data_IF_047688784014
#
_entry.id   IF_047688784014
#
_cell.length_a   1.000
_cell.length_b   1.000
_cell.length_c   1.000
_cell.angle_alpha   90.00
_cell.angle_beta   90.00
_cell.angle_gamma   90.00
#
_symmetry.space_group_name_H-M   'P 1'
#
loop_
_entity.id
_entity.type
_entity.pdbx_description
1 polymer ?
#
# COMPACT_ATOMS: atom_id res chain seq x y z
N UNK A 1 2.32 -37.28 -42.50
CA UNK A 1 3.13 -36.78 -41.03
C UNK A 1 2.77 -35.88 -41.02
N UNK A 2 2.34 -35.12 -39.25
CA UNK A 2 1.33 -33.72 -39.28
C UNK A 2 0.26 -33.12 -39.39
N UNK A 3 -0.54 -33.45 -38.76
CA UNK A 3 -1.97 -33.18 -38.23
C UNK A 3 -2.68 -33.34 -37.10
N UNK A 4 -1.64 -34.00 -36.38
CA UNK A 4 -1.53 -33.97 -34.91
C UNK A 4 -1.69 -32.71 -33.70
N UNK A 5 -0.57 -31.58 -34.13
CA UNK A 5 -0.23 -30.68 -33.06
C UNK A 5 -1.15 -29.67 -33.51
N UNK A 6 -2.11 -29.13 -34.42
CA UNK A 6 -3.34 -28.00 -34.11
C UNK A 6 -4.14 -28.55 -33.72
N UNK A 7 -4.49 -29.73 -33.71
CA UNK A 7 -6.02 -30.41 -33.06
C UNK A 7 -5.40 -29.94 -31.96
N UNK A 8 -4.62 -30.26 -30.74
CA UNK A 8 -3.94 -30.00 -29.32
C UNK A 8 -4.39 -28.95 -29.18
N UNK A 9 -3.46 -28.16 -29.64
CA UNK A 9 -3.44 -26.60 -29.45
C UNK A 9 -4.72 -25.76 -29.32
N UNK A 10 -5.43 -26.18 -30.55
CA UNK A 10 -6.95 -25.84 -30.72
C UNK A 10 -7.92 -26.25 -29.77
N UNK A 11 -7.62 -27.07 -28.96
CA UNK A 11 -8.28 -27.27 -27.94
C UNK A 11 -8.25 -27.14 -26.09
N UNK A 12 -6.43 -27.14 -26.23
CA UNK A 12 -5.98 -26.10 -25.21
C UNK A 12 -6.53 -24.69 -25.24
N UNK A 13 -6.45 -23.66 -26.56
CA UNK A 13 -6.96 -22.25 -26.89
C UNK A 13 -8.52 -22.21 -26.29
N UNK A 14 -9.42 -23.48 -26.92
CA UNK A 14 -10.72 -23.28 -26.21
C UNK A 14 -10.79 -23.55 -24.94
N UNK A 15 -10.16 -24.38 -24.10
CA UNK A 15 -10.43 -24.73 -23.27
C UNK A 15 -9.69 -23.18 -22.12
N UNK A 16 -9.08 -22.38 -22.73
CA UNK A 16 -8.13 -21.37 -22.03
C UNK A 16 -9.85 -20.11 -21.84
N UNK A 17 -10.48 -20.28 -22.95
CA UNK A 17 -11.14 -19.79 -23.17
C UNK A 17 -12.48 -19.16 -22.26
N UNK A 18 -12.51 -20.59 -22.56
CA UNK A 18 -13.78 -21.47 -21.81
C UNK A 18 -13.37 -21.44 -20.17
N UNK A 19 -12.90 -21.17 -19.43
CA UNK A 19 -12.38 -21.11 -18.44
C UNK A 19 -11.88 -19.68 -17.84
N UNK A 20 -12.04 -18.27 -18.55
CA UNK A 20 -11.74 -17.60 -18.96
C UNK A 20 -12.66 -16.27 -17.56
N UNK A 21 -11.92 -15.84 -17.04
CA UNK A 21 -13.04 -14.54 -16.06
C UNK A 21 -13.10 -13.30 -16.72
N UNK A 22 -14.11 -12.79 -17.12
CA UNK A 22 -14.20 -11.36 -17.00
C UNK A 22 -14.38 -10.42 -15.73
N UNK A 23 -14.16 -9.03 -15.34
CA UNK A 23 -14.98 -8.33 -14.01
C UNK A 23 -14.58 -7.29 -14.64
N UNK A 24 -15.95 -6.16 -13.46
CA UNK A 24 -16.13 -5.06 -13.52
C UNK A 24 -15.84 -4.90 -12.35
N UNK A 25 -15.16 -3.59 -12.11
CA UNK A 25 -14.79 -3.33 -10.42
C UNK A 25 -15.07 -1.39 -10.53
N UNK A 26 -16.55 -1.26 -9.93
CA UNK A 26 -16.09 0.05 -9.63
C UNK A 26 -16.34 0.82 -8.39
N UNK A 27 -15.86 2.06 -8.15
CA UNK A 27 -15.66 2.67 -6.99
C UNK A 27 -16.38 4.10 -7.63
N UNK A 28 -16.97 4.60 -6.37
CA UNK A 28 -17.91 5.83 -6.39
C UNK A 28 -17.35 6.49 -5.21
N UNK A 29 -16.26 7.50 -5.02
CA UNK A 29 -15.68 8.14 -3.68
C UNK A 29 -16.09 9.78 -3.61
N UNK A 30 -16.30 10.10 -2.62
CA UNK A 30 -16.57 11.95 -2.49
C UNK A 30 -15.29 11.73 -0.94
N UNK A 31 -14.70 12.79 -1.48
CA UNK A 31 -13.39 13.09 -0.40
C UNK A 31 -13.27 14.86 -0.09
N UNK A 32 -13.31 14.84 1.26
CA UNK A 32 -13.09 16.59 1.26
C UNK A 32 -11.95 16.44 2.16
N UNK A 33 -11.00 17.78 2.24
CA UNK A 33 -9.83 18.30 2.61
C UNK A 33 -9.90 19.46 3.51
N UNK A 34 -9.60 19.43 4.61
CA UNK A 34 -10.04 21.07 5.19
C UNK A 34 -8.52 21.04 6.12
N UNK A 35 -7.77 22.18 5.66
CA UNK A 35 -6.43 22.27 6.07
C UNK A 35 -5.91 23.87 6.77
N UNK A 36 -5.13 23.70 8.09
CA UNK A 36 -4.92 25.44 8.15
C UNK A 36 -3.99 25.80 7.56
N UNK A 37 -3.73 25.84 6.25
CA UNK A 37 -2.49 26.67 5.11
C UNK A 37 -3.32 27.26 4.58
N UNK A 38 -2.43 27.96 3.40
CA UNK A 38 -2.66 28.95 2.94
C UNK A 38 -3.32 28.50 1.30
N UNK A 39 -3.83 27.60 1.17
CA UNK A 39 -4.76 26.32 0.08
C UNK A 39 -5.97 26.63 0.27
N UNK A 40 -6.73 26.54 -0.67
CA UNK A 40 -8.28 26.49 -0.22
C UNK A 40 -8.57 24.92 0.11
N UNK A 41 -9.79 24.48 0.80
CA UNK A 41 -10.64 23.56 1.63
C UNK A 41 -10.85 22.81 -0.02
N UNK A 42 -10.22 21.40 -0.13
CA UNK A 42 -10.03 20.89 -1.07
C UNK A 42 -11.81 19.41 -0.99
N UNK A 43 -11.98 19.73 -2.02
CA UNK A 43 -13.54 18.16 -2.12
C UNK A 43 -13.36 18.00 -3.53
N UNK A 44 -13.65 16.48 -4.13
CA UNK A 44 -13.58 15.70 -4.96
C UNK A 44 -14.77 14.68 -5.07
N UNK A 45 -15.45 14.61 -5.92
CA UNK A 45 -16.32 13.45 -6.31
C UNK A 45 -15.58 12.47 -8.06
N UNK A 46 -14.97 11.45 -7.66
CA UNK A 46 -14.50 10.49 -8.27
C UNK A 46 -15.36 9.07 -8.55
N UNK A 47 -15.04 8.92 -9.91
CA UNK A 47 -15.56 7.65 -10.33
C UNK A 47 -13.95 6.12 -10.93
N UNK A 48 -14.02 5.67 -10.45
CA UNK A 48 -12.76 4.73 -10.76
C UNK A 48 -13.80 3.26 -11.43
N UNK A 49 -13.23 2.76 -12.51
CA UNK A 49 -13.80 1.68 -13.28
C UNK A 49 -11.97 1.34 -13.56
N UNK A 50 -12.69 -0.21 -13.29
CA UNK A 50 -12.00 -1.28 -13.68
C UNK A 50 -11.66 -2.39 -14.84
N UNK A 51 -11.64 -2.84 -15.41
CA UNK A 51 -12.44 -3.51 -16.70
C UNK A 51 -10.69 -4.83 -16.99
N UNK A 52 -11.33 -5.86 -16.14
CA UNK A 52 -9.94 -6.83 -15.99
C UNK A 52 -10.91 -8.29 -17.07
N UNK A 53 -9.35 -9.03 -17.23
CA UNK A 53 -9.75 -10.22 -18.21
C UNK A 53 -8.65 -10.90 -17.53
N UNK A 54 -8.76 -12.31 -17.18
CA UNK A 54 -7.49 -13.46 -16.85
C UNK A 54 -8.49 -14.60 -18.05
N UNK A 55 -7.17 -15.16 -18.61
CA UNK A 55 -7.51 -16.32 -19.57
C UNK A 55 -7.60 -17.64 -18.49
N UNK A 56 -8.26 -18.96 -19.17
CA UNK A 56 -7.90 -20.07 -18.33
C UNK A 56 -6.39 -20.32 -18.35
N UNK A 57 -5.71 -21.52 -17.85
CA UNK A 57 -4.32 -21.95 -17.82
C UNK A 57 -4.24 -23.33 -18.87
N UNK A 58 -2.94 -23.42 -19.82
CA UNK A 58 -2.73 -24.30 -20.59
C UNK A 58 -1.64 -24.28 -20.30
N UNK A 59 -1.27 -25.59 -19.85
CA UNK A 59 0.04 -25.92 -19.69
C UNK A 59 1.18 -25.09 -18.15
N UNK A 60 0.06 -24.98 -17.60
CA UNK A 60 0.43 -23.92 -16.36
C UNK A 60 0.59 -22.19 -17.05
N UNK A 61 0.35 -22.01 -18.12
CA UNK A 61 0.55 -20.45 -18.57
C UNK A 61 -1.10 -19.96 -18.61
N UNK A 62 -1.02 -18.53 -18.12
CA UNK A 62 -1.95 -17.70 -17.98
C UNK A 62 -1.57 -16.26 -18.31
N UNK A 63 -3.02 -15.70 -18.84
CA UNK A 63 -2.44 -13.90 -18.99
C UNK A 63 -4.02 -12.75 -17.94
N UNK A 64 -3.23 -12.40 -17.73
CA UNK A 64 -4.29 -11.06 -17.34
C UNK A 64 -3.68 -9.82 -17.77
N UNK A 65 -4.82 -9.08 -17.93
CA UNK A 65 -5.08 -7.53 -18.10
C UNK A 65 -6.17 -7.17 -17.59
N UNK A 66 -5.78 -5.73 -17.04
CA UNK A 66 -6.96 -4.99 -16.07
C UNK A 66 -6.75 -3.31 -16.93
N UNK A 67 -7.99 -2.90 -17.22
CA UNK A 67 -7.57 -1.66 -17.73
C UNK A 67 -8.51 -1.07 -16.35
N UNK A 68 -7.91 0.07 -16.12
CA UNK A 68 -8.12 1.23 -15.28
C UNK A 68 -8.70 2.85 -15.70
N UNK A 69 -9.81 3.26 -15.12
CA UNK A 69 -10.20 5.12 -15.76
C UNK A 69 -10.91 5.31 -14.14
N UNK A 70 -10.06 6.11 -14.09
CA UNK A 70 -10.59 7.65 -12.81
C UNK A 70 -11.07 8.59 -13.49
N UNK A 71 -12.57 8.90 -13.09
CA UNK A 71 -12.86 10.45 -13.51
C UNK A 71 -13.76 11.33 -12.30
N UNK A 72 -13.38 12.87 -12.44
CA UNK A 72 -14.44 13.46 -12.01
C UNK A 72 -15.79 13.45 -12.63
N UNK A 73 -16.62 13.59 -11.16
CA UNK A 73 -18.13 13.52 -11.43
C UNK A 73 -19.22 14.48 -11.06
N UNK A 74 -20.19 14.64 -12.01
CA UNK A 74 -20.91 15.70 -11.07
C UNK A 74 -19.88 17.34 -11.04
N UNK A 75 -18.87 17.77 -11.51
CA UNK A 75 -18.14 18.63 -11.78
C UNK A 75 -17.43 19.37 -10.42
N UNK A 76 -17.27 17.98 -9.21
CA UNK A 76 -16.93 17.92 -7.83
C UNK A 76 -14.83 17.97 -8.16
N UNK A 77 -14.41 19.08 -7.94
CA UNK A 77 -13.66 19.04 -8.83
C UNK A 77 -12.45 20.48 -8.19
N UNK A 78 -12.73 20.55 -7.03
CA UNK A 78 -12.34 21.24 -6.46
C UNK A 78 -11.04 21.02 -5.34
N UNK A 79 -10.38 20.26 -6.15
CA UNK A 79 -8.65 19.69 -4.86
C UNK A 79 -7.28 20.39 -6.28
N UNK A 80 -6.15 19.80 -5.34
CA UNK A 80 -5.24 19.75 -6.13
C UNK A 80 -4.78 18.23 -6.21
N UNK A 81 -4.63 17.62 -7.69
CA UNK A 81 -3.90 15.95 -7.58
C UNK A 81 -2.67 15.78 -6.77
N UNK A 82 -1.31 16.83 -6.91
CA UNK A 82 -0.16 16.65 -6.57
C UNK A 82 1.00 17.59 -6.95
N UNK A 83 2.30 17.40 -6.95
CA UNK A 83 3.17 17.90 -7.69
C UNK A 83 2.80 17.98 -9.27
N UNK A 84 2.25 17.46 -10.24
CA UNK A 84 2.71 16.91 -11.23
C UNK A 84 1.06 16.96 -11.49
N UNK A 85 -0.05 18.08 -12.04
CA UNK A 85 -1.36 17.64 -12.14
C UNK A 85 -2.52 19.04 -11.99
N UNK A 86 -3.45 18.59 -11.76
CA UNK A 86 -4.73 19.44 -12.05
C UNK A 86 -4.55 20.64 -10.64
N UNK A 87 -4.82 21.40 -10.96
CA UNK A 87 -4.80 22.68 -9.92
C UNK A 87 -3.78 23.10 -8.58
N UNK A 88 -2.92 22.96 -9.35
CA UNK A 88 -1.48 22.91 -8.27
C UNK A 88 -1.06 24.24 -8.15
N UNK A 89 -1.36 24.27 -6.29
CA UNK A 89 -1.26 25.51 -5.72
C UNK A 89 -2.27 26.64 -5.50
N UNK A 90 -3.53 25.50 -6.02
CA UNK A 90 -5.08 25.96 -5.50
C UNK A 90 -5.50 25.49 -4.46
N UNK A 91 -5.90 24.35 -4.10
CA UNK A 91 -6.45 23.78 -3.04
C UNK A 91 -5.58 22.86 -2.06
N UNK A 92 -6.20 22.02 -1.27
CA UNK A 92 -5.39 20.74 -0.62
C UNK A 92 -5.38 19.68 -1.43
N UNK A 93 -4.54 18.81 -1.36
CA UNK A 93 -4.12 17.85 -1.92
C UNK A 93 -5.18 16.41 -1.70
N UNK A 94 -5.87 16.07 -3.50
CA UNK A 94 -6.53 14.74 -2.82
C UNK A 94 -6.11 13.99 -4.49
N UNK A 95 -5.00 13.11 -3.75
CA UNK A 95 -4.35 11.87 -4.97
C UNK A 95 -5.08 11.33 -5.88
N UNK A 96 -6.22 11.87 -6.65
CA UNK A 96 -6.98 11.29 -7.54
C UNK A 96 -6.79 11.90 -8.83
N UNK A 97 -5.97 11.44 -9.73
CA UNK A 97 -6.15 12.29 -11.21
C UNK A 97 -7.21 11.53 -12.19
N UNK A 98 -7.31 12.67 -13.01
CA UNK A 98 -7.78 11.96 -14.17
C UNK A 98 -7.21 10.66 -14.85
N UNK A 99 -7.30 9.76 -14.79
CA UNK A 99 -6.19 8.91 -15.82
C UNK A 99 -6.95 8.19 -16.43
N UNK A 100 -7.08 6.86 -17.53
CA UNK A 100 -6.91 5.86 -18.43
C UNK A 100 -5.87 5.27 -18.64
N UNK A 101 -5.30 4.21 -17.81
CA UNK A 101 -4.54 3.29 -17.91
C UNK A 101 -4.11 2.02 -18.14
N UNK A 102 -3.68 0.97 -18.44
CA UNK A 102 -3.17 -0.35 -18.42
C UNK A 102 -2.84 -0.31 -16.97
N UNK A 103 -3.73 -0.95 -15.90
CA UNK A 103 -3.48 -1.53 -14.72
C UNK A 103 -2.87 -2.33 -14.49
N UNK A 104 -3.03 -3.63 -15.14
CA UNK A 104 -2.38 -5.01 -14.83
C UNK A 104 -2.20 -5.73 -16.52
N UNK A 105 -0.85 -6.04 -17.11
CA UNK A 105 -0.86 -6.80 -18.23
C UNK A 105 0.51 -7.72 -17.71
N UNK A 106 0.12 -9.10 -17.72
CA UNK A 106 1.07 -9.98 -17.44
C UNK A 106 0.51 -11.16 -17.45
N UNK A 107 1.49 -12.27 -18.26
CA UNK A 107 1.87 -13.37 -18.21
C UNK A 107 2.13 -14.36 -17.31
N UNK A 108 1.55 -15.50 -16.70
CA UNK A 108 1.95 -16.12 -15.38
C UNK A 108 2.27 -17.25 -16.02
N UNK A 109 2.78 -18.32 -15.36
CA UNK A 109 3.18 -19.75 -15.47
C UNK A 109 3.04 -20.28 -13.92
N UNK A 110 2.39 -20.66 -13.85
CA UNK A 110 2.09 -21.47 -12.45
C UNK A 110 1.92 -23.37 -12.36
N UNK A 111 2.74 -23.72 -11.56
CA UNK A 111 2.91 -25.20 -11.15
C UNK A 111 2.64 -25.07 -9.44
N UNK A 112 2.07 -26.33 -9.00
CA UNK A 112 1.70 -26.85 -7.44
C UNK A 112 2.39 -25.87 -6.44
N UNK A 113 3.59 -25.66 -6.69
CA UNK A 113 4.63 -24.94 -5.65
C UNK A 113 5.57 -24.24 -6.24
N UNK A 114 5.38 -23.60 -7.41
CA UNK A 114 6.02 -22.78 -8.15
C UNK A 114 5.34 -21.48 -9.09
N UNK A 115 5.40 -20.27 -8.79
CA UNK A 115 4.66 -19.16 -9.91
C UNK A 115 5.42 -18.11 -10.30
N UNK A 116 5.63 -17.49 -11.68
CA UNK A 116 6.49 -16.58 -12.17
C UNK A 116 5.46 -15.77 -12.74
N UNK A 117 5.33 -14.43 -12.93
CA UNK A 117 4.85 -13.68 -13.52
C UNK A 117 5.67 -12.79 -14.09
N UNK A 118 5.71 -11.89 -15.37
CA UNK A 118 6.35 -11.04 -16.11
C UNK A 118 5.61 -10.12 -16.78
N UNK A 119 5.53 -8.66 -16.62
CA UNK A 119 4.35 -7.47 -16.92
C UNK A 119 3.80 -7.13 -15.85
N UNK A 120 3.23 -5.80 -16.36
CA UNK A 120 2.56 -4.81 -15.30
C UNK A 120 1.71 -5.41 -14.19
N UNK A 121 1.73 -5.57 -13.20
CA UNK A 121 1.45 -6.72 -12.00
C UNK A 121 1.41 -5.71 -10.70
N UNK A 122 0.09 -6.40 -9.86
CA UNK A 122 -0.01 -5.72 -8.36
C UNK A 122 1.19 -6.50 -7.56
N UNK A 123 1.90 -6.00 -6.71
CA UNK A 123 2.78 -6.27 -5.62
C UNK A 123 2.35 -6.48 -4.97
N UNK A 124 1.88 -6.67 -3.85
CA UNK A 124 1.45 -6.56 -2.06
C UNK A 124 2.43 -7.16 -0.82
N UNK A 125 3.15 -7.31 -0.09
CA UNK A 125 4.03 -7.92 0.89
C UNK A 125 3.21 -7.71 2.23
N UNK A 126 3.31 -8.77 3.15
CA UNK A 126 2.64 -8.73 4.42
C UNK A 126 1.31 -7.60 4.42
N UNK A 127 1.97 -6.40 5.43
CA UNK A 127 0.50 -5.80 5.59
C UNK A 127 1.02 -4.16 4.96
N UNK A 128 1.34 -4.29 3.81
CA UNK A 128 1.79 -3.47 2.75
C UNK A 128 2.67 -2.15 3.45
N UNK A 129 3.47 -2.69 4.76
CA UNK A 129 4.12 -1.25 5.21
C UNK A 129 5.47 -0.74 4.02
N UNK A 130 5.75 -1.66 3.59
CA UNK A 130 7.11 -1.64 2.72
C UNK A 130 6.40 -2.08 1.17
N UNK A 131 5.72 -2.59 0.50
CA UNK A 131 5.51 -2.95 -0.42
C UNK A 131 4.00 -3.10 -0.58
N UNK A 132 3.47 -2.05 -1.07
CA UNK A 132 2.17 -2.18 -1.72
C UNK A 132 1.45 -1.29 -2.42
N UNK A 133 0.34 -1.69 -3.00
CA UNK A 133 -0.35 -0.99 -4.18
C UNK A 133 -1.18 -0.09 -3.57
N UNK A 134 -1.18 1.04 -2.52
CA UNK A 134 -1.86 2.30 -2.91
C UNK A 134 -3.54 1.68 -3.27
N UNK A 135 -3.94 0.56 -3.02
CA UNK A 135 -5.43 0.71 -3.92
C UNK A 135 -6.69 1.19 -2.99
N UNK A 136 -5.96 2.42 -1.95
CA UNK A 136 -7.25 3.06 -1.86
C UNK A 136 -7.73 4.37 -2.45
N UNK A 137 -6.40 4.68 -3.30
CA UNK A 137 -6.48 6.24 -4.25
C UNK A 137 -7.52 4.84 -5.35
N UNK A 138 -7.72 5.94 -6.50
CA UNK A 138 -8.68 6.12 -7.70
C UNK A 138 -7.89 5.07 -8.31
N UNK A 139 -6.51 5.97 -8.65
CA UNK A 139 -5.28 5.18 -9.47
C UNK A 139 -4.12 4.71 -8.40
N UNK A 140 -4.09 3.18 -8.45
CA UNK A 140 -3.45 1.94 -7.89
C UNK A 140 -1.74 2.63 -8.09
N UNK A 141 -0.94 1.58 -7.29
CA UNK A 141 0.44 1.60 -7.56
C UNK A 141 0.43 0.18 -8.18
N UNK A 142 1.08 -0.41 -9.33
CA UNK A 142 1.67 -0.91 -9.87
C UNK A 142 2.74 -1.47 -10.35
N UNK A 143 3.30 -2.25 -10.84
CA UNK A 143 4.97 -2.52 -10.95
C UNK A 143 5.03 -3.26 -12.54
N UNK A 144 5.78 -2.55 -13.34
CA UNK A 144 6.18 -3.21 -14.38
C UNK A 144 7.14 -4.27 -13.95
N UNK A 145 7.25 -5.53 -13.62
CA UNK A 145 8.15 -6.48 -13.18
C UNK A 145 8.61 -7.76 -13.80
N UNK A 146 9.37 -9.29 -13.47
CA UNK A 146 9.62 -9.92 -13.16
C UNK A 146 9.24 -10.41 -11.83
N UNK A 147 8.75 -11.45 -11.51
CA UNK A 147 8.46 -11.65 -10.15
C UNK A 147 8.30 -13.12 -9.97
N UNK A 148 8.43 -14.16 -9.08
CA UNK A 148 8.63 -15.31 -8.49
C UNK A 148 8.32 -15.91 -7.10
N UNK A 149 7.84 -16.37 -6.89
CA UNK A 149 7.25 -17.42 -6.01
C UNK A 149 7.42 -18.90 -5.74
N UNK A 150 8.24 -19.26 -4.82
CA UNK A 150 8.59 -20.39 -4.38
C UNK A 150 7.98 -20.90 -3.28
N UNK A 151 7.38 -22.14 -3.11
CA UNK A 151 6.55 -22.62 -1.75
C UNK A 151 7.91 -24.11 -1.75
N UNK A 152 9.02 -23.53 -0.62
CA UNK A 152 10.18 -25.00 -1.00
C UNK A 152 9.90 -25.99 -0.22
N UNK A 153 9.03 -25.45 0.88
CA UNK A 153 8.37 -26.61 1.66
C UNK A 153 6.35 -26.17 2.38
N UNK A 154 5.97 -26.83 2.78
CA UNK A 154 4.80 -26.77 3.59
C UNK A 154 4.62 -25.14 4.43
N UNK A 155 6.02 -25.00 4.98
CA UNK A 155 6.09 -23.89 5.63
C UNK A 155 7.04 -22.50 5.59
N UNK A 156 7.54 -23.12 4.56
CA UNK A 156 8.67 -21.64 4.06
C UNK A 156 7.85 -21.34 2.71
N UNK A 157 7.97 -20.38 2.22
CA UNK A 157 7.27 -20.09 1.14
C UNK A 157 8.95 -18.55 0.35
N UNK A 158 9.32 -18.56 -0.50
CA UNK A 158 10.21 -17.56 -1.11
C UNK A 158 9.66 -16.96 -2.31
N UNK A 159 9.76 -15.40 -1.93
CA UNK A 159 9.50 -14.48 -3.53
C UNK A 159 10.51 -13.31 -3.68
N UNK A 160 11.05 -13.68 -5.12
CA UNK A 160 11.79 -12.59 -5.27
C UNK A 160 10.85 -11.67 -6.90
N UNK A 161 11.47 -10.72 -6.92
CA UNK A 161 11.05 -9.95 -7.67
C UNK A 161 12.12 -8.78 -8.30
N UNK A 162 11.85 -8.65 -9.95
CA UNK A 162 12.82 -7.36 -9.89
C UNK A 162 11.77 -6.31 -10.81
N UNK A 163 11.64 -5.33 -10.08
CA UNK A 163 10.86 -3.94 -10.93
C UNK A 163 11.61 -3.17 -11.59
N UNK A 164 11.20 -3.08 -12.86
CA UNK A 164 12.55 -2.26 -13.55
C UNK A 164 11.36 -0.89 -14.22
N UNK A 165 9.94 -0.37 -13.35
CA UNK A 165 9.02 0.24 -13.75
C UNK A 165 8.13 0.31 -12.37
N UNK A 166 8.38 2.08 -11.72
CA UNK A 166 6.66 1.92 -10.29
C UNK A 166 6.01 2.81 -11.34
N UNK A 167 4.58 1.86 -11.12
CA UNK A 167 3.63 2.88 -11.95
C UNK A 167 2.97 3.69 -10.64
N UNK A 168 2.99 4.90 -10.47
CA UNK A 168 2.52 5.68 -9.35
C UNK A 168 1.19 5.86 -9.50
N UNK A 169 0.53 6.48 -8.12
CA UNK A 169 -0.90 7.12 -7.97
C UNK A 169 -1.00 8.15 -8.87
N UNK A 170 -0.31 8.71 -9.54
CA UNK A 170 -0.39 10.36 -10.20
C UNK A 170 -0.30 10.28 -11.44
N UNK A 171 -0.45 9.09 -11.95
CA UNK A 171 -0.69 8.97 -13.78
C UNK A 171 0.76 9.06 -13.87
N UNK A 172 0.44 8.36 -15.30
CA UNK A 172 1.95 8.41 -16.28
C UNK A 172 3.27 9.28 -15.78
N UNK A 173 2.75 10.50 -15.92
CA UNK A 173 3.72 11.52 -15.73
C UNK A 173 4.93 11.33 -14.51
N UNK A 174 3.89 10.58 -13.14
CA UNK A 174 4.57 10.85 -11.93
C UNK A 174 5.53 9.22 -12.02
N UNK A 175 5.11 8.62 -13.21
CA UNK A 175 6.20 6.84 -12.80
C UNK A 175 7.53 7.07 -12.72
N UNK A 176 8.19 6.19 -12.67
CA UNK A 176 9.50 6.00 -12.50
C UNK A 176 10.16 4.59 -13.14
N UNK A 177 11.16 4.77 -13.83
CA UNK A 177 11.95 3.90 -13.90
C UNK A 177 12.81 3.34 -13.27
N UNK A 178 12.92 2.07 -12.48
CA UNK A 178 13.74 1.45 -11.40
C UNK A 178 14.86 0.38 -11.78
N UNK A 179 15.26 -0.05 -10.94
CA UNK A 179 16.19 -1.38 -10.87
C UNK A 179 16.32 -1.78 -9.63
N UNK A 180 14.75 -2.27 -9.27
CA UNK A 180 14.93 -2.63 -7.46
C UNK A 180 14.88 -4.13 -7.47
N UNK A 181 15.23 -4.76 -6.48
CA UNK A 181 14.87 -6.31 -5.62
C UNK A 181 14.92 -6.06 -4.75
N UNK A 182 13.55 -6.80 -4.97
CA UNK A 182 12.53 -8.04 -3.78
C UNK A 182 12.82 -8.90 -3.78
N UNK A 183 13.44 -8.88 -2.27
CA UNK A 183 13.85 -10.39 -1.67
C UNK A 183 12.91 -10.51 -0.41
N UNK A 184 12.26 -11.95 -0.26
CA UNK A 184 11.05 -12.16 0.91
C UNK A 184 11.07 -13.20 1.32
N UNK A 185 11.00 -13.73 2.25
CA UNK A 185 10.82 -15.26 3.14
C UNK A 185 10.06 -15.16 3.56
N UNK A 186 9.06 -16.13 4.17
CA UNK A 186 8.07 -16.37 4.75
C UNK A 186 8.05 -17.74 5.49
N UNK A 187 8.50 -17.71 6.87
CA UNK A 187 8.24 -19.36 7.45
C UNK A 187 7.29 -19.24 8.43
N UNK A 188 6.19 -20.28 8.26
CA UNK A 188 4.68 -20.58 9.15
C UNK A 188 5.03 -21.49 10.02
N UNK A 189 4.51 -21.26 11.38
CA UNK A 189 5.15 -21.97 12.43
C UNK A 189 3.87 -22.20 13.25
N UNK A 190 3.84 -23.28 14.13
CA UNK A 190 2.89 -23.66 15.05
C UNK A 190 2.59 -22.31 16.56
N UNK A 191 4.22 -21.55 16.19
CA UNK A 191 3.94 -20.36 17.25
C UNK A 191 3.78 -19.23 16.83
N UNK A 192 3.97 -18.94 15.65
CA UNK A 192 3.66 -17.63 14.48
C UNK A 192 4.43 -17.93 13.07
N UNK A 193 3.98 -16.85 12.23
CA UNK A 193 4.65 -16.40 11.31
C UNK A 193 5.71 -15.81 11.57
N UNK A 194 7.31 -16.42 10.53
CA UNK A 194 8.55 -15.34 10.59
C UNK A 194 8.51 -15.14 8.89
N UNK A 195 9.09 -13.67 9.14
CA UNK A 195 9.32 -12.95 7.46
C UNK A 195 10.75 -12.77 7.73
N UNK A 196 11.36 -12.88 6.63
CA UNK A 196 12.77 -11.95 6.40
C UNK A 196 12.93 -11.25 5.08
N UNK A 197 13.11 -10.22 4.67
CA UNK A 197 13.50 -9.22 3.16
C UNK A 197 14.20 -8.68 3.52
N UNK A 198 15.19 -8.47 1.81
CA UNK A 198 15.54 -7.10 1.60
C UNK A 198 15.09 -6.76 0.64
N UNK A 199 14.90 -5.07 0.78
CA UNK A 199 14.40 -4.60 -0.46
C UNK A 199 15.73 -3.49 -0.84
N UNK A 200 16.04 -3.90 -1.74
CA UNK A 200 17.42 -3.10 -2.66
C UNK A 200 16.82 -1.98 -3.36
N UNK A 201 16.44 -0.65 -3.51
CA UNK A 201 16.09 0.09 -3.90
C UNK A 201 16.55 1.29 -4.97
N UNK A 202 16.59 1.58 -6.46
CA UNK A 202 16.89 2.25 -7.08
C UNK A 202 16.40 2.62 -8.12
N UNK A 203 15.97 4.04 -8.25
CA UNK A 203 15.54 4.73 -9.26
C UNK A 203 16.30 4.80 -10.36
N UNK A 204 15.88 4.82 -11.65
CA UNK A 204 17.03 4.93 -12.86
C UNK A 204 16.93 6.06 -13.76
N UNK A 205 17.67 7.29 -13.11
CA UNK A 205 17.44 8.49 -13.61
C UNK A 205 19.12 9.03 -13.71
N UNK A 206 19.95 8.53 -14.13
CA UNK A 206 21.07 8.69 -13.93
C UNK A 206 21.77 9.10 -13.11
N UNK A 207 21.21 9.05 -11.87
CA UNK A 207 21.87 9.38 -10.40
C UNK A 207 22.42 8.21 -9.64
N UNK A 208 23.80 8.35 -8.95
CA UNK A 208 23.72 6.96 -8.15
C UNK A 208 23.29 7.27 -6.64
N UNK A 209 22.07 6.66 -6.85
CA UNK A 209 21.20 6.48 -5.76
C UNK A 209 20.51 5.14 -5.19
N UNK A 210 20.52 4.53 -4.15
CA UNK A 210 20.27 3.51 -3.84
C UNK A 210 19.80 3.90 -2.02
N UNK A 211 18.50 2.88 -1.92
CA UNK A 211 17.56 2.73 -0.55
C UNK A 211 17.85 1.15 -0.06
N UNK A 212 19.02 0.89 0.82
CA UNK A 212 18.63 -1.16 1.00
C UNK A 212 18.03 -1.02 2.37
N UNK A 213 16.78 -1.62 2.64
CA UNK A 213 16.55 -1.75 3.67
C UNK A 213 16.52 -3.13 4.10
N UNK A 214 17.15 -4.37 5.19
CA UNK A 214 16.66 -5.45 5.50
C UNK A 214 16.46 -5.71 6.74
N UNK A 215 15.10 -6.32 7.18
CA UNK A 215 14.45 -6.46 8.21
C UNK A 215 13.86 -7.86 7.95
N UNK A 216 13.24 -8.12 9.76
CA UNK A 216 12.66 -9.22 10.18
C UNK A 216 11.39 -9.18 10.82
N UNK A 217 10.40 -9.66 10.74
CA UNK A 217 9.19 -9.82 11.17
C UNK A 217 8.90 -11.11 12.30
N UNK A 218 7.83 -10.98 13.32
CA UNK A 218 7.43 -11.93 13.44
C UNK A 218 5.81 -11.67 14.34
N UNK A 219 5.13 -12.22 14.09
CA UNK A 219 3.36 -12.31 13.99
C UNK A 219 2.91 -13.81 14.52
N UNK A 220 2.43 -13.15 16.04
CA UNK A 220 1.96 -14.40 16.91
C UNK A 220 0.45 -14.31 17.07
N UNK A 221 -0.08 -15.62 17.76
CA UNK A 221 -1.62 -15.56 17.96
C UNK A 221 -1.60 -16.43 19.31
N UNK A 222 -2.73 -16.36 20.26
CA UNK A 222 -2.74 -17.16 21.54
C UNK A 222 -3.84 -17.21 21.77
N UNK A 223 -4.70 -18.28 21.78
CA UNK A 223 -6.37 -18.79 21.94
C UNK A 223 -6.02 -18.64 23.28
N UNK A 224 -7.30 -17.73 24.49
CA UNK A 224 -7.45 -18.02 25.70
C UNK A 224 -9.04 -18.53 25.56
N UNK A 225 -9.37 -18.87 27.02
CA UNK A 225 -10.77 -19.38 27.10
C UNK A 225 -12.36 -17.52 26.59
N UNK A 226 -11.74 -16.89 27.12
CA UNK A 226 -12.40 -16.08 26.73
C UNK A 226 -11.97 -14.77 26.21
N UNK A 227 -10.30 -14.32 26.33
CA UNK A 227 -9.54 -13.41 25.08
C UNK A 227 -8.30 -14.29 23.99
N UNK A 228 -9.03 -13.94 23.41
CA UNK A 228 -7.59 -14.08 22.07
C UNK A 228 -6.70 -12.65 21.78
N UNK A 229 -5.74 -13.23 22.27
CA UNK A 229 -4.54 -12.55 21.56
C UNK A 229 -4.04 -12.53 20.38
N UNK A 230 -3.28 -11.36 19.67
CA UNK A 230 -2.41 -11.16 18.85
C UNK A 230 -1.39 -10.50 19.28
N UNK A 231 -0.12 -10.13 18.68
CA UNK A 231 1.32 -9.65 18.80
C UNK A 231 2.12 -10.06 17.85
N UNK A 232 3.02 -8.95 17.85
CA UNK A 232 4.25 -9.07 16.64
C UNK A 232 4.98 -7.82 17.20
N UNK A 233 6.54 -8.51 16.35
CA UNK A 233 7.22 -7.42 16.33
C UNK A 233 8.23 -7.21 14.94
N UNK A 234 8.45 -5.98 14.26
CA UNK A 234 9.34 -5.95 13.54
C UNK A 234 10.09 -5.28 13.50
N UNK A 235 11.97 -5.26 12.98
CA UNK A 235 12.72 -4.38 13.16
C UNK A 235 13.42 -4.52 11.51
N UNK A 236 13.42 -3.58 10.94
CA UNK A 236 14.47 -3.38 9.76
C UNK A 236 16.10 -2.07 10.03
N UNK A 237 16.32 -2.07 9.51
CA UNK A 237 17.75 -0.97 8.69
C UNK A 237 17.83 -0.74 7.37
N UNK A 238 18.09 0.18 7.85
CA UNK A 238 18.04 1.50 6.10
C UNK A 238 19.08 1.76 5.62
N UNK A 239 20.24 1.66 4.48
CA UNK A 239 20.95 2.75 4.02
C UNK A 239 20.42 2.91 3.01
N UNK A 240 20.90 4.65 3.11
CA UNK A 240 20.11 5.58 1.65
C UNK A 240 21.42 6.01 1.55
N UNK A 241 21.67 5.83 0.18
CA UNK A 241 22.57 6.79 -0.79
C UNK A 241 22.33 7.80 -1.60
N UNK A 242 22.46 8.51 -1.62
CA UNK A 242 21.99 9.69 -2.39
C UNK A 242 23.24 10.62 -3.14
N UNK A 243 23.57 11.05 -4.46
CA UNK A 243 24.58 11.71 -4.88
C UNK A 243 24.37 11.43 -6.41
N UNK A 244 24.32 12.45 -7.06
CA UNK A 244 25.58 12.63 -8.60
C UNK A 244 26.62 12.96 -8.31
N UNK A 245 27.87 13.26 -8.05
CA UNK A 245 28.78 14.01 -7.75
C UNK A 245 29.47 14.08 -6.44
N UNK A 246 29.84 15.15 -6.44
CA UNK A 246 31.18 15.55 -5.16
C UNK A 246 30.06 15.81 -3.81
N UNK A 247 29.09 15.98 -3.89
CA UNK A 247 28.14 15.81 -2.48
C UNK A 247 27.36 14.42 -2.26
N UNK A 248 27.56 13.43 -2.41
CA UNK A 248 27.27 12.16 -1.99
C UNK A 248 26.59 12.49 -0.59
N UNK A 249 25.65 11.80 -0.15
CA UNK A 249 25.50 11.72 1.21
C UNK A 249 24.71 10.27 1.51
N UNK A 250 24.88 9.94 2.45
CA UNK A 250 24.68 8.13 3.23
C UNK A 250 24.26 8.34 4.43
N UNK A 251 23.28 8.21 5.09
CA UNK A 251 22.67 7.84 6.23
C UNK A 251 22.39 5.98 6.49
N UNK A 252 22.26 6.15 7.25
CA UNK A 252 21.61 4.96 8.86
C UNK A 252 20.18 5.06 9.28
N UNK A 253 19.00 4.58 9.13
CA UNK A 253 18.37 4.84 9.56
C UNK A 253 17.69 3.49 10.05
N UNK A 254 17.18 3.48 11.19
CA UNK A 254 16.42 2.43 11.69
C UNK A 254 14.74 2.15 11.87
N UNK A 255 13.84 0.94 11.80
CA UNK A 255 12.66 0.54 11.97
C UNK A 255 12.51 -0.22 13.45
N UNK A 256 11.34 0.43 13.64
CA UNK A 256 10.81 -0.70 14.77
C UNK A 256 9.33 -0.82 14.86
N UNK A 257 8.59 -2.14 14.96
CA UNK A 257 7.47 -2.02 14.99
C UNK A 257 6.90 -2.83 16.18
N UNK A 258 6.47 -2.88 17.37
CA UNK A 258 5.80 -3.84 18.45
C UNK A 258 4.18 -3.28 18.60
N UNK A 259 3.26 -4.29 18.50
CA UNK A 259 2.10 -4.51 18.86
C UNK A 259 1.29 -5.62 19.55
N UNK A 260 0.34 -5.34 20.59
CA UNK A 260 -0.41 -6.34 21.10
C UNK A 260 -1.88 -5.74 21.04
N UNK A 261 -2.62 -7.12 20.83
CA UNK A 261 -4.23 -6.86 20.33
C UNK A 261 -4.90 -7.89 21.20
N UNK A 262 -6.27 -7.72 21.94
CA UNK A 262 -6.93 -8.43 22.75
C UNK A 262 -7.69 -8.19 22.48
N UNK A 263 -9.18 -9.27 21.94
CA UNK A 263 -10.33 -9.84 21.39
C UNK A 263 -11.46 -10.12 22.23
N UNK A 264 -11.83 -9.39 22.73
CA UNK A 264 -13.32 -10.11 23.78
C UNK A 264 -14.75 -9.88 23.14
N UNK A 265 -15.38 -10.83 23.16
CA UNK A 265 -16.68 -10.74 22.66
C UNK A 265 -16.74 -9.95 21.37
N UNK A 266 -15.55 -9.85 20.49
CA UNK A 266 -16.41 -9.48 18.77
C UNK A 266 -15.56 -8.19 19.06
N UNK A 267 -14.79 -7.69 20.30
CA UNK A 267 -14.74 -6.48 20.04
C UNK A 267 -12.85 -6.61 20.52
N UNK A 268 -11.70 -5.97 19.83
CA UNK A 268 -10.71 -6.26 19.26
C UNK A 268 -10.15 -4.65 20.03
N UNK A 269 -9.32 -5.01 20.88
CA UNK A 269 -8.81 -3.70 21.46
C UNK A 269 -7.14 -3.80 21.46
N UNK A 270 -6.66 -2.41 20.12
CA UNK A 270 -4.97 -2.99 20.30
C UNK A 270 -4.03 -1.52 20.60
N UNK A 271 -2.86 -1.81 20.71
CA UNK A 271 -1.60 -0.94 20.94
C UNK A 271 -0.54 -1.10 19.92
N UNK A 272 -0.50 -0.52 19.22
CA UNK A 272 0.70 -0.46 18.72
C UNK A 272 1.84 0.73 18.72
N UNK A 273 3.24 0.14 18.70
CA UNK A 273 4.06 1.52 18.73
C UNK A 273 5.05 1.27 17.37
N UNK A 274 4.96 2.25 16.42
CA UNK A 274 5.86 2.28 15.42
C UNK A 274 7.08 3.22 15.58
N UNK A 275 8.28 2.94 15.21
CA UNK A 275 9.82 4.33 15.04
C UNK A 275 9.91 3.44 13.39
N UNK A 276 9.97 4.77 12.90
CA UNK A 276 10.67 5.73 11.55
C UNK A 276 11.89 6.22 11.93
N UNK A 277 12.92 5.58 12.66
CA UNK A 277 13.97 6.44 13.01
C UNK A 277 15.00 7.40 12.04
N UNK A 278 15.42 8.06 12.74
CA UNK A 278 16.49 9.12 12.34
C UNK A 278 17.83 9.00 12.30
N UNK A 279 18.33 9.45 11.46
CA UNK A 279 20.21 9.49 11.21
C UNK A 279 20.14 11.05 11.80
N UNK A 280 20.79 11.58 12.85
CA UNK A 280 20.98 12.80 12.94
C UNK A 280 20.24 13.84 13.11
N UNK A 281 18.82 13.86 12.92
CA UNK A 281 17.80 15.00 12.83
C UNK A 281 18.04 15.04 11.12
N UNK A 282 18.92 14.56 10.29
CA UNK A 282 19.02 14.94 8.74
C UNK A 282 18.27 13.78 7.55
N UNK A 283 17.73 12.50 8.12
CA UNK A 283 16.97 11.40 7.68
C UNK A 283 16.07 11.00 8.45
N UNK A 284 14.62 10.73 7.68
CA UNK A 284 14.16 9.74 8.55
C UNK A 284 13.51 8.48 7.48
N UNK A 285 13.66 6.94 8.40
CA UNK A 285 13.41 5.83 8.12
C UNK A 285 12.48 5.76 6.48
N UNK A 286 12.71 5.59 5.09
CA UNK A 286 11.63 5.86 3.97
C UNK A 286 11.29 4.66 3.74
N UNK A 287 9.84 4.58 3.44
CA UNK A 287 9.04 3.63 3.01
C UNK A 287 8.48 3.67 1.53
N UNK A 288 9.11 4.20 0.57
CA UNK A 288 8.45 4.66 -0.85
C UNK A 288 7.46 4.00 -1.68
N UNK A 289 7.43 2.56 -1.33
CA UNK A 289 6.48 1.45 -1.56
C UNK A 289 5.86 0.96 -1.23
N UNK A 290 5.49 1.53 0.15
CA UNK A 290 4.34 1.42 0.81
C UNK A 290 2.78 1.57 0.69
N UNK A 291 2.16 1.32 0.96
CA UNK A 291 0.22 1.89 0.99
C UNK A 291 0.32 2.73 2.41
N UNK A 292 0.77 3.93 2.39
CA UNK A 292 1.52 5.18 3.11
C UNK A 292 0.03 5.58 4.12
N UNK A 293 -0.41 5.84 3.19
CA UNK A 293 -2.38 6.02 4.20
C UNK A 293 -2.71 5.03 5.20
N UNK A 294 -2.37 3.55 4.99
CA UNK A 294 -2.79 3.02 5.79
C UNK A 294 -2.06 2.86 7.08
N UNK A 295 -0.76 4.34 6.91
CA UNK A 295 0.15 4.14 8.45
C UNK A 295 -0.21 5.47 8.61
N UNK A 296 0.34 5.87 10.26
CA UNK A 296 0.69 7.15 10.64
C UNK A 296 -0.43 8.28 10.39
N UNK A 297 -1.84 7.29 10.90
CA UNK A 297 -2.39 8.69 10.79
C UNK A 297 -3.32 8.55 9.21
N UNK A 298 -4.38 8.64 9.32
CA UNK A 298 -5.30 8.97 7.87
C UNK A 298 -5.73 10.70 7.15
N UNK A 299 -4.98 11.22 8.03
CA UNK A 299 -5.05 12.79 7.54
C UNK A 299 -3.78 12.69 6.37
N UNK A 300 -2.77 11.91 6.29
CA UNK A 300 -1.58 11.97 5.26
C UNK A 300 -0.76 13.06 5.87
N UNK A 301 -0.66 13.21 6.60
CA UNK A 301 0.41 14.45 7.35
C UNK A 301 1.76 13.58 7.32
N UNK A 302 1.74 12.43 7.34
CA UNK A 302 3.58 11.47 7.82
C UNK A 302 3.30 10.82 6.54
N UNK A 303 2.70 11.26 5.37
CA UNK A 303 3.14 10.00 4.12
C UNK A 303 4.58 9.81 3.97
N UNK A 304 5.62 10.89 4.30
CA UNK A 304 6.91 11.03 4.17
C UNK A 304 7.57 10.94 5.17
N UNK A 305 8.29 10.07 5.94
CA UNK A 305 8.65 10.43 7.14
C UNK A 305 9.89 11.72 7.07
N UNK A 306 9.18 12.16 8.38
CA UNK A 306 10.43 13.40 8.53
C UNK A 306 11.99 13.57 9.09
N UNK A 307 12.25 14.56 8.51
CA UNK A 307 14.00 14.88 8.84
C UNK A 307 14.37 13.68 10.39
N UNK A 308 13.65 13.89 11.36
CA UNK A 308 13.87 14.10 12.58
C UNK A 308 13.22 12.38 12.96
N UNK A 309 12.73 11.81 12.11
CA UNK A 309 12.14 10.17 12.52
C UNK A 309 10.62 10.75 12.97
N UNK A 310 9.79 9.91 13.29
CA UNK A 310 8.45 9.48 13.46
C UNK A 310 8.43 8.58 14.24
N UNK A 311 7.60 8.60 15.68
CA UNK A 311 7.19 7.58 16.32
C UNK A 311 5.56 7.84 16.73
N UNK A 312 5.01 6.96 16.49
CA UNK A 312 3.78 6.64 16.25
C UNK A 312 3.17 5.73 17.40
N UNK A 313 2.91 6.40 18.59
CA UNK A 313 1.76 5.21 19.73
C UNK A 313 0.21 5.38 19.41
N UNK A 314 -0.12 4.44 18.87
CA UNK A 314 -1.21 3.94 18.17
C UNK A 314 -1.99 3.21 19.53
N UNK A 315 -3.26 3.62 19.51
CA UNK A 315 -4.52 2.85 20.51
C UNK A 315 -5.72 2.76 19.48
N UNK A 316 -5.74 1.71 19.49
CA UNK A 316 -7.42 1.32 18.52
C UNK A 316 -8.15 0.40 19.05
N UNK A 317 -9.77 0.48 18.87
CA UNK A 317 -10.59 -0.14 18.88
C UNK A 317 -11.57 -0.37 17.45
N UNK A 318 -12.02 -2.11 17.36
CA UNK A 318 -12.63 -2.12 16.32
C UNK A 318 -13.78 -3.51 17.06
N UNK A 319 -14.88 -3.44 15.97
CA UNK A 319 -15.64 -4.69 16.00
C UNK A 319 -16.58 -4.86 14.72
N UNK A 320 -17.47 -5.28 15.29
CA UNK A 320 -18.33 -5.39 14.39
C UNK A 320 -19.74 -4.66 14.78
N UNK A 321 -20.97 -3.63 14.13
CA UNK A 321 -21.80 -3.20 14.41
C UNK A 321 -22.87 -3.15 13.07
N UNK A 322 -24.34 -3.64 13.36
CA UNK A 322 -25.47 -3.38 12.68
C UNK A 322 -24.63 -4.11 11.44
N UNK A 323 -24.28 -5.35 11.21
CA UNK A 323 -23.81 -5.94 9.95
C UNK A 323 -22.75 -5.58 9.09
N UNK A 324 -22.22 -4.30 9.90
CA UNK A 324 -20.77 -3.86 9.40
C UNK A 324 -19.61 -4.14 10.34
N UNK A 325 -18.81 -2.91 10.09
CA UNK A 325 -17.94 -3.37 10.72
C UNK A 325 -17.23 -1.33 11.35
N UNK A 326 -16.67 -0.98 12.24
CA UNK A 326 -16.37 -0.19 12.73
C UNK A 326 -15.03 0.03 13.21
N UNK A 327 -14.39 0.88 13.50
CA UNK A 327 -13.08 1.18 13.67
C UNK A 327 -12.65 2.42 14.45
N UNK A 328 -11.71 2.96 15.76
CA UNK A 328 -11.32 4.24 16.27
C UNK A 328 -10.50 3.79 15.88
N UNK A 329 -9.51 4.72 16.08
CA UNK A 329 -7.55 4.71 16.23
C UNK A 329 -7.63 5.95 16.61
N UNK A 330 -6.35 6.31 17.69
CA UNK A 330 -6.20 7.85 18.16
C UNK A 330 -4.35 7.08 18.52
N UNK A 331 -4.16 8.28 17.23
CA UNK A 331 -2.50 8.47 17.25
C UNK A 331 -1.85 9.80 18.11
N UNK A 332 -0.65 9.35 19.03
CA UNK A 332 0.21 10.09 19.59
C UNK A 332 1.60 10.50 18.52
N UNK A 333 1.84 10.91 18.41
CA UNK A 333 3.07 11.64 17.46
C UNK A 333 4.02 12.42 17.52
N UNK A 334 5.35 11.69 17.72
CA UNK A 334 6.59 12.60 18.34
C UNK A 334 8.10 12.32 17.69
N UNK A 335 8.70 12.77 17.57
CA UNK A 335 9.72 12.86 16.53
C UNK A 335 10.79 12.08 17.83
N UNK A 336 11.41 10.91 16.53
CA UNK A 336 12.55 10.65 16.75
C UNK A 336 14.07 10.98 18.03
N UNK A 337 14.47 11.32 16.60
CA UNK A 337 15.36 11.99 16.98
C UNK A 337 14.83 13.75 17.75
N UNK A 338 15.05 14.27 19.01
CA UNK A 338 14.58 15.48 19.77
C UNK A 338 16.02 16.40 19.59
N UNK A 339 16.56 16.23 18.78
CA UNK A 339 17.76 17.54 18.68
C UNK A 339 17.44 18.45 17.78
N UNK A 340 16.49 18.73 17.28
CA UNK A 340 15.99 19.86 16.35
C UNK A 340 14.97 20.64 17.28
N UNK A 341 14.69 20.46 18.22
CA UNK A 341 13.72 20.54 19.41
C UNK A 341 12.22 21.06 19.19
N UNK A 342 11.56 20.29 18.04
CA UNK A 342 10.73 19.90 17.43
C UNK A 342 10.26 18.19 17.55
N UNK A 343 10.02 18.51 19.07
CA UNK A 343 9.41 16.88 19.72
C UNK A 343 8.04 16.53 19.46
N UNK A 344 6.95 17.53 19.86
CA UNK A 344 5.18 17.01 19.91
C UNK A 344 5.32 17.26 18.46
N UNK A 345 4.86 16.14 17.74
CA UNK A 345 4.36 16.41 16.17
C UNK A 345 2.93 16.27 15.93
N UNK A 346 1.82 16.05 17.08
CA UNK A 346 0.54 16.48 17.24
C UNK A 346 0.18 14.72 17.53
N UNK A 347 -1.08 15.07 17.04
CA UNK A 347 -2.04 13.99 17.51
C UNK A 347 -3.39 13.56 16.56
N UNK A 348 -3.77 12.48 16.20
CA UNK A 348 -4.88 12.13 15.69
C UNK A 348 -5.73 11.53 15.45
N UNK A 349 -6.97 11.25 15.36
CA UNK A 349 -8.30 10.46 15.70
C UNK A 349 -8.90 10.47 14.60
N UNK A 350 -9.32 9.01 14.25
CA UNK A 350 -9.36 8.24 13.22
C UNK A 350 -10.77 7.28 13.22
N UNK A 351 -11.91 7.62 12.75
CA UNK A 351 -13.00 6.87 12.70
C UNK A 351 -13.32 6.12 11.27
N UNK A 352 -14.03 4.95 11.38
CA UNK A 352 -14.40 4.52 10.05
C UNK A 352 -15.59 3.44 10.21
N UNK A 353 -16.69 3.61 9.33
CA UNK A 353 -17.55 2.15 9.14
C UNK A 353 -17.62 1.80 7.99
N UNK A 354 -17.80 0.28 7.94
CA UNK A 354 -17.85 0.00 6.62
C UNK A 354 -18.32 -1.44 6.89
N UNK A 355 -19.82 -1.39 5.44
CA UNK A 355 -20.52 -2.34 5.39
C UNK A 355 -20.94 -3.11 4.28
N UNK A 356 -20.94 -3.96 3.83
CA UNK A 356 -21.30 -4.91 2.69
C UNK A 356 -22.83 -4.82 2.48
N UNK A 357 -23.65 -4.32 1.67
CA UNK A 357 -24.95 -4.34 1.53
C UNK A 357 -25.77 -5.27 0.46
N UNK A 358 -26.74 -5.99 0.10
CA UNK A 358 -26.92 -6.58 -0.87
C UNK A 358 -25.94 -7.57 -1.69
N UNK A 359 -25.11 -8.17 -0.23
CA UNK A 359 -24.08 -9.12 -1.06
C UNK A 359 -23.19 -8.74 -1.77
N UNK A 360 -23.25 -7.36 -2.42
CA UNK A 360 -22.25 -7.18 -3.68
C UNK A 360 -21.84 -5.77 -3.61
N UNK A 361 -22.36 -4.34 -2.65
CA UNK A 361 -22.47 -2.89 -2.29
C UNK A 361 -21.44 -3.32 -1.53
N UNK A 362 -20.07 -2.40 -1.43
CA UNK A 362 -19.34 -2.34 -0.63
C UNK A 362 -19.18 -0.27 -0.16
N UNK A 363 -20.43 0.00 0.96
CA UNK A 363 -20.35 0.85 1.44
C UNK A 363 -19.07 1.56 2.49
N UNK A 364 -18.71 2.28 2.58
CA UNK A 364 -18.15 2.60 3.91
C UNK A 364 -18.03 4.21 3.64
N UNK A 365 -17.69 4.98 5.22
CA UNK A 365 -17.68 5.97 5.11
C UNK A 365 -16.39 6.34 6.59
N UNK A 366 -15.46 7.51 6.44
CA UNK A 366 -14.18 7.08 6.67
C UNK A 366 -14.02 8.84 7.78
N UNK A 367 -13.13 9.24 8.80
CA UNK A 367 -13.00 10.32 9.32
C UNK A 367 -11.37 10.16 9.74
N UNK A 368 -10.49 11.31 9.42
CA UNK A 368 -9.58 12.19 10.56
C UNK A 368 -9.63 12.97 10.34
N UNK A 369 -8.90 13.71 12.06
CA UNK A 369 -8.73 14.53 12.18
C UNK A 369 -7.26 15.08 13.02
N UNK A 370 -6.20 15.36 12.43
CA UNK A 370 -5.35 15.68 13.15
C UNK A 370 -5.23 17.21 13.63
N UNK A 371 -4.82 17.30 15.00
CA UNK A 371 -4.35 18.54 15.93
C UNK A 371 -2.82 18.83 16.06
N UNK A 372 -2.24 19.70 15.09
CA UNK A 372 -0.87 19.88 14.31
C UNK A 372 0.25 20.42 16.04
N UNK A 373 1.34 19.40 15.97
CA UNK A 373 2.27 19.30 17.03
C UNK A 373 3.59 20.80 16.47
N UNK A 374 4.60 20.70 16.71
CA UNK A 374 5.61 21.83 16.27
C UNK A 374 5.54 21.64 14.60
N UNK A 375 5.36 20.80 13.91
CA UNK A 375 5.54 20.58 12.03
C UNK A 375 4.00 20.22 11.70
N UNK A 376 4.09 20.43 10.46
CA UNK A 376 2.62 20.39 10.23
C UNK A 376 1.22 21.37 10.18
N UNK A 377 0.27 21.28 9.84
CA UNK A 377 -1.24 21.88 10.09
C UNK A 377 -2.19 21.02 10.47
N UNK A 378 -2.90 21.61 11.17
CA UNK A 378 -4.37 21.05 11.78
C UNK A 378 -5.04 20.40 10.30
N UNK A 379 -5.72 19.42 10.67
CA UNK A 379 -6.32 18.76 9.21
C UNK A 379 -7.01 18.31 9.72
N UNK A 380 -8.27 18.18 8.39
CA UNK A 380 -9.50 17.27 8.54
C UNK A 380 -9.80 16.21 7.42
N UNK A 381 -10.08 15.33 7.37
CA UNK A 381 -10.76 14.49 6.04
C UNK A 381 -11.68 14.04 6.04
N UNK A 382 -12.32 13.91 5.39
CA UNK A 382 -13.74 12.69 5.21
C UNK A 382 -13.84 12.07 3.69
N UNK A 383 -14.04 11.11 4.44
CA UNK A 383 -14.54 9.89 2.65
C UNK A 383 -15.61 9.40 3.25
N UNK A 384 -16.42 9.28 1.95
CA UNK A 384 -17.63 8.29 1.94
C UNK A 384 -17.49 7.62 0.16
N UNK A 385 -17.70 6.48 0.37
CA UNK A 385 -17.73 5.69 -1.05
C UNK A 385 -18.16 4.51 -0.87
N UNK A 386 -19.15 4.39 -2.26
CA UNK A 386 -19.79 3.17 -2.37
C UNK A 386 -19.19 2.41 -3.47
N UNK A 387 -18.80 0.97 -3.26
CA UNK A 387 -18.27 -0.02 -4.63
C UNK A 387 -19.01 -1.11 -4.68
N UNK A 388 -18.65 -1.16 -6.01
CA UNK A 388 -19.16 -2.97 -6.23
C UNK A 388 -18.72 -3.44 -7.18
N UNK A 389 -18.35 -4.65 -7.26
CA UNK A 389 -17.35 -5.36 -7.91
C UNK A 389 -18.43 -6.69 -9.17
N UNK A 390 -18.31 -7.34 -10.30
CA UNK A 390 -19.38 -8.13 -10.98
C UNK A 390 -18.51 -9.31 -11.56
#
# INVERSE_FOLDING_TARGET
MTVLGGSVMAADIHAALSDSKAWADLNLRYESVDQDNALEDASALTLRTRLGFSSGSVNGFSFTAEVEDSRIVLGQDEFTVGPTGFNVGEYSVIADPETTEVDQAFMQYKTDNFTARVGRQVITLDDHRFVGHVGWRQDRQTFDAVSAKYAATDNLALFYSYLYKRNRIFAEAADLDSKDHILHATYTSKIGKFVAYAYLLEVDNDTDNALDTYGVSYDGKMKGDSVNWAYGAEFATQSSETGAGEAATDFDASYLNAYVAATLSGVTAKVDYEILGSDDGLYGFATPLATLHKFNGWTDQFLGTPEQGLKDLKFSLSGGLAGGKWLLAYHDFSADDSSTGANDLGSEINVQYTKKFAGKYDFGIKYGTYDAGHIKVDTNRFWMWIGTRF
#
